data_IF_590998483648
#
_entry.id   IF_590998483648
#
_cell.length_a   1.000
_cell.length_b   1.000
_cell.length_c   1.000
_cell.angle_alpha   90.00
_cell.angle_beta   90.00
_cell.angle_gamma   90.00
#
_symmetry.space_group_name_H-M   'P 1'
#
loop_
_entity.id
_entity.type
_entity.pdbx_description
1 polymer ?
#
# COMPACT_ATOMS: atom_id res chain seq x y z
N UNK A 1 40.13 -8.06 58.66
CA UNK A 1 40.58 -6.94 57.85
C UNK A 1 40.65 -7.29 56.64
N UNK A 2 38.89 -6.82 55.76
CA UNK A 2 39.89 -5.82 54.64
C UNK A 2 38.68 -4.58 54.22
N UNK A 3 38.94 -3.11 54.20
CA UNK A 3 38.41 -1.92 54.58
C UNK A 3 37.51 -1.62 53.46
N UNK A 4 36.60 -1.13 53.87
CA UNK A 4 35.60 -0.51 53.30
C UNK A 4 35.66 0.88 52.92
N UNK A 5 35.80 1.28 51.60
CA UNK A 5 36.32 2.58 50.63
C UNK A 5 34.96 2.79 50.51
N UNK A 6 34.79 4.36 51.65
CA UNK A 6 33.77 4.89 51.38
C UNK A 6 34.10 6.43 50.62
N UNK A 7 33.99 6.36 49.00
CA UNK A 7 33.59 7.81 48.36
C UNK A 7 33.02 9.01 48.51
N UNK A 8 33.40 10.09 49.57
CA UNK A 8 32.35 11.10 49.55
C UNK A 8 32.44 11.42 48.14
N UNK A 9 31.08 12.04 47.84
CA UNK A 9 30.69 12.64 46.95
C UNK A 9 29.54 12.40 45.77
N UNK A 10 29.30 11.05 46.19
CA UNK A 10 28.03 10.40 44.87
C UNK A 10 26.91 10.53 45.42
N UNK A 11 26.11 11.65 45.11
CA UNK A 11 24.43 12.38 45.05
C UNK A 11 23.67 10.65 44.65
N UNK A 12 23.39 9.57 45.09
CA UNK A 12 22.77 8.17 44.36
C UNK A 12 21.41 9.15 43.49
N UNK A 13 21.80 9.61 42.36
CA UNK A 13 20.24 9.42 41.48
C UNK A 13 19.83 8.26 40.95
N UNK A 14 18.59 8.55 42.13
CA UNK A 14 17.57 7.46 41.44
C UNK A 14 16.66 7.72 40.80
N UNK A 15 16.99 6.85 40.05
CA UNK A 15 16.40 6.78 38.39
C UNK A 15 14.84 6.23 38.98
N UNK A 16 13.54 7.20 38.36
CA UNK A 16 12.27 6.83 38.55
C UNK A 16 12.01 5.37 37.80
N UNK A 17 11.53 4.36 38.75
CA UNK A 17 11.17 3.46 37.87
C UNK A 17 10.10 3.39 36.57
N UNK A 18 9.92 2.66 35.54
CA UNK A 18 8.98 2.74 34.56
C UNK A 18 8.32 2.83 35.14
N UNK A 19 6.96 3.40 35.19
CA UNK A 19 5.20 3.23 35.59
C UNK A 19 4.89 2.59 34.18
N UNK A 20 4.58 1.28 34.95
CA UNK A 20 3.46 0.51 33.11
C UNK A 20 2.32 1.46 33.07
N UNK A 21 2.42 0.80 31.53
CA UNK A 21 1.07 2.36 31.16
C UNK A 21 -0.36 0.79 31.36
N UNK A 22 -1.17 2.11 32.21
CA UNK A 22 -2.34 1.73 32.71
C UNK A 22 -3.31 1.96 31.78
N UNK A 23 -4.58 0.96 31.15
CA UNK A 23 -5.36 0.82 30.34
C UNK A 23 -6.13 1.89 30.83
N UNK A 24 -6.55 2.60 29.99
CA UNK A 24 -7.86 3.76 29.79
C UNK A 24 -8.80 3.37 28.84
N UNK A 25 -9.69 2.88 29.50
CA UNK A 25 -11.21 2.80 28.57
C UNK A 25 -11.90 4.25 28.05
N UNK A 26 -11.91 3.48 26.91
CA UNK A 26 -13.33 3.99 26.24
C UNK A 26 -13.70 5.45 26.04
N UNK A 27 -13.41 5.90 25.01
CA UNK A 27 -14.33 6.68 24.33
C UNK A 27 -14.75 6.54 22.73
N UNK A 28 -15.70 5.67 22.47
CA UNK A 28 -16.29 4.90 21.40
C UNK A 28 -16.21 5.89 20.29
N UNK A 29 -15.34 6.17 19.34
CA UNK A 29 -15.76 6.87 18.02
C UNK A 29 -16.30 5.92 17.51
N UNK A 30 -17.72 6.04 17.45
CA UNK A 30 -18.92 5.69 16.61
C UNK A 30 -18.08 6.24 14.76
N UNK A 31 -18.05 5.06 14.75
CA UNK A 31 -16.92 5.49 13.32
C UNK A 31 -17.88 4.54 11.81
N UNK A 32 -19.33 4.41 12.40
CA UNK A 32 -20.39 3.57 11.36
C UNK A 32 -20.03 4.11 9.43
N UNK A 33 -19.04 4.78 9.51
CA UNK A 33 -19.04 4.57 8.06
C UNK A 33 -17.38 4.14 7.33
N UNK A 34 -16.77 3.99 7.94
CA UNK A 34 -15.76 2.79 7.62
C UNK A 34 -15.39 1.05 7.80
N UNK A 35 -16.74 0.72 7.37
CA UNK A 35 -16.66 -0.65 7.69
C UNK A 35 -16.44 -1.26 6.15
N UNK A 36 -15.16 -1.07 6.13
CA UNK A 36 -14.62 -2.20 4.96
C UNK A 36 -13.63 -2.55 4.63
N UNK A 37 -12.94 -2.53 5.83
CA UNK A 37 -10.63 -3.05 5.49
C UNK A 37 -10.62 -3.45 7.45
N UNK A 38 -11.53 -4.85 7.36
CA UNK A 38 -10.89 -6.02 8.41
C UNK A 38 -9.75 -6.68 7.84
N UNK A 39 -8.64 -6.85 8.36
CA UNK A 39 -7.49 -7.69 8.15
C UNK A 39 -8.00 -8.84 8.48
N UNK A 40 -8.09 -9.46 7.50
CA UNK A 40 -8.32 -11.27 8.01
C UNK A 40 -9.72 -11.74 7.44
N UNK A 41 -9.31 -12.80 6.38
CA UNK A 41 -10.49 -13.37 5.71
C UNK A 41 -10.85 -12.52 4.19
N UNK A 42 -10.21 -13.72 3.24
CA UNK A 42 -10.48 -12.90 2.03
C UNK A 42 -10.27 -11.51 1.59
N UNK A 43 -9.83 -10.72 1.62
CA UNK A 43 -9.64 -9.41 1.09
C UNK A 43 -10.44 -9.36 0.11
N UNK A 44 -11.70 -9.09 -0.31
CA UNK A 44 -12.44 -8.78 -1.41
C UNK A 44 -12.42 -7.50 -1.99
N UNK A 45 -11.16 -7.68 -3.01
CA UNK A 45 -11.09 -6.86 -4.20
C UNK A 45 -11.95 -6.88 -5.28
N UNK A 46 -12.55 -5.33 -5.78
CA UNK A 46 -13.14 -5.40 -6.42
C UNK A 46 -12.73 -5.66 -7.91
N UNK A 47 -13.83 -6.02 -8.79
CA UNK A 47 -13.05 -6.73 -9.95
C UNK A 47 -13.71 -6.14 -10.70
N UNK A 48 -14.91 -6.03 -10.90
CA UNK A 48 -16.03 -5.19 -11.58
C UNK A 48 -15.69 -4.09 -11.44
N UNK A 49 -15.61 -3.27 -12.96
CA UNK A 49 -15.73 -2.01 -12.98
C UNK A 49 -16.68 -1.28 -12.37
N UNK A 50 -18.02 -1.57 -12.06
CA UNK A 50 -18.74 -1.01 -11.25
C UNK A 50 -18.91 -1.02 -9.75
N UNK A 51 -18.18 -2.03 -9.30
CA UNK A 51 -17.99 -2.06 -7.75
C UNK A 51 -16.61 -1.02 -7.96
N UNK A 52 -15.74 -0.57 -8.77
CA UNK A 52 -14.49 -0.18 -8.42
C UNK A 52 -14.97 1.15 -8.59
N UNK A 53 -15.39 1.37 -9.37
CA UNK A 53 -16.14 2.66 -9.62
C UNK A 53 -16.60 3.24 -8.19
N UNK A 54 -17.87 2.28 -7.80
CA UNK A 54 -18.49 2.92 -6.38
C UNK A 54 -17.72 2.66 -5.10
N UNK A 55 -16.88 2.35 -5.50
CA UNK A 55 -15.98 1.68 -3.98
C UNK A 55 -14.74 3.32 -3.91
N UNK A 56 -14.65 3.97 -5.19
CA UNK A 56 -13.59 5.16 -5.31
C UNK A 56 -14.83 6.21 -5.75
N UNK A 57 -16.07 6.17 -5.08
CA UNK A 57 -17.31 7.40 -6.01
C UNK A 57 -16.93 7.78 -7.01
N UNK A 58 -16.67 7.61 -7.90
CA UNK A 58 -16.21 8.18 -9.23
C UNK A 58 -17.58 7.84 -10.15
N UNK A 59 -17.73 8.78 -11.06
CA UNK A 59 -19.12 8.63 -11.88
C UNK A 59 -19.30 7.29 -12.88
N UNK A 60 -20.33 6.97 -13.63
CA UNK A 60 -20.27 5.40 -14.03
C UNK A 60 -19.14 5.81 -15.68
N UNK A 61 -19.48 7.27 -16.22
CA UNK A 61 -18.81 7.53 -17.33
C UNK A 61 -17.36 7.89 -17.24
N UNK A 62 -16.49 7.70 -15.57
CA UNK A 62 -15.63 8.19 -15.42
C UNK A 62 -14.58 7.02 -16.03
N UNK A 63 -13.41 7.37 -16.56
CA UNK A 63 -12.21 6.15 -17.12
C UNK A 63 -11.54 5.81 -15.62
N UNK A 64 -11.66 4.70 -15.67
CA UNK A 64 -10.90 3.99 -14.38
C UNK A 64 -9.26 3.63 -14.42
N UNK A 65 -8.96 4.63 -14.50
CA UNK A 65 -6.86 5.26 -14.32
C UNK A 65 -6.70 5.61 -13.21
N UNK A 66 -5.09 5.49 -13.14
CA UNK A 66 -4.86 6.51 -11.78
C UNK A 66 -5.06 7.93 -11.76
N UNK A 67 -5.28 8.37 -12.72
CA UNK A 67 -5.99 9.78 -13.10
C UNK A 67 -6.96 10.08 -12.33
N UNK A 68 -7.85 9.50 -12.21
CA UNK A 68 -9.01 9.69 -11.79
C UNK A 68 -8.93 9.81 -9.93
N UNK A 69 -8.23 9.05 -9.10
CA UNK A 69 -7.63 9.54 -8.02
C UNK A 69 -6.84 10.70 -7.39
N UNK A 70 -7.36 11.22 -6.25
CA UNK A 70 -6.74 12.64 -6.09
C UNK A 70 -5.51 12.28 -5.54
N UNK A 71 -4.48 13.82 -5.79
CA UNK A 71 -3.09 13.70 -5.46
C UNK A 71 -3.51 13.42 -3.94
N UNK A 72 -2.16 12.81 -3.64
CA UNK A 72 -1.65 12.86 -2.18
C UNK A 72 -1.17 14.09 -1.70
N UNK A 73 -0.96 14.40 -0.71
CA UNK A 73 -0.35 15.45 0.23
C UNK A 73 1.29 15.20 -0.51
N UNK A 74 2.09 16.48 -0.52
CA UNK A 74 3.51 16.40 -1.02
C UNK A 74 4.67 15.23 -0.72
N UNK A 75 5.11 14.66 -1.32
CA UNK A 75 6.09 13.55 -0.53
C UNK A 75 5.28 12.14 0.10
N UNK A 76 3.93 12.40 -0.01
CA UNK A 76 2.70 11.15 0.84
C UNK A 76 2.61 10.59 -0.31
N UNK A 77 2.67 9.14 -0.11
CA UNK A 77 1.90 7.86 -0.54
C UNK A 77 0.22 7.73 -0.89
N UNK A 78 -0.03 7.56 -2.16
CA UNK A 78 -1.66 7.72 -2.11
C UNK A 78 -2.35 6.39 -1.13
N UNK A 79 -3.43 7.35 -0.60
CA UNK A 79 -3.81 6.37 0.45
C UNK A 79 -4.64 5.24 0.07
N UNK A 80 -4.66 5.30 -1.57
CA UNK A 80 -4.87 3.89 -1.84
C UNK A 80 -4.18 2.36 -1.78
N UNK A 81 -4.91 0.95 -1.60
CA UNK A 81 -4.48 -0.17 -1.38
C UNK A 81 -3.45 -0.52 -2.78
N UNK A 82 -2.30 -1.13 -2.48
CA UNK A 82 -1.35 -1.74 -3.61
C UNK A 82 -2.34 -2.38 -4.95
N UNK A 83 -3.24 -3.38 -4.25
CA UNK A 83 -4.12 -4.01 -5.38
C UNK A 83 -4.99 -2.90 -6.21
N UNK A 84 -5.17 -1.83 -5.65
CA UNK A 84 -6.20 -0.48 -6.61
C UNK A 84 -5.32 -0.37 -6.96
N UNK A 85 -4.53 0.50 -6.48
CA UNK A 85 -3.12 1.16 -7.35
C UNK A 85 -2.80 0.06 -8.51
N UNK A 86 -2.61 -0.76 -8.50
CA UNK A 86 -2.31 -1.49 -9.35
C UNK A 86 -3.15 -2.27 -10.86
N UNK A 87 -5.15 -2.20 -10.05
CA UNK A 87 -5.52 -2.59 -10.85
C UNK A 87 -6.28 -1.12 -11.87
N UNK A 88 -5.84 0.10 -11.89
CA UNK A 88 -6.12 1.21 -12.24
C UNK A 88 -4.89 1.42 -13.02
N UNK A 89 -3.82 1.00 -12.82
CA UNK A 89 -2.85 1.09 -13.74
C UNK A 89 -2.80 0.23 -14.75
N UNK A 90 -3.15 -0.74 -14.68
CA UNK A 90 -3.49 -1.84 -16.05
C UNK A 90 -5.01 -1.54 -16.89
N UNK A 91 -6.08 -0.77 -16.12
CA UNK A 91 -7.52 -0.14 -16.20
C UNK A 91 -6.87 1.16 -17.01
N UNK A 92 -6.36 1.98 -16.35
CA UNK A 92 -6.20 2.76 -17.37
C UNK A 92 -5.05 2.68 -18.64
N UNK A 93 -4.35 2.01 -19.08
CA UNK A 93 -3.87 1.39 -20.09
C UNK A 93 -4.63 1.63 -21.10
N UNK A 94 -3.90 1.24 -22.33
CA UNK A 94 -4.79 1.72 -23.44
C UNK A 94 -5.24 0.27 -24.12
N UNK A 95 -4.09 -0.92 -23.95
CA UNK A 95 -4.65 -2.39 -24.10
C UNK A 95 -4.95 -2.97 -22.90
N UNK A 96 -5.65 -2.16 -21.61
CA UNK A 96 -5.99 -3.32 -20.65
C UNK A 96 -4.78 -4.14 -20.21
N UNK A 97 -4.08 -3.83 -20.22
CA UNK A 97 -2.69 -5.45 -19.92
C UNK A 97 -1.44 -4.31 -19.64
N UNK A 98 -0.80 -4.45 -18.34
CA UNK A 98 0.59 -4.08 -18.69
C UNK A 98 2.01 -5.10 -18.17
N UNK A 99 2.68 -4.98 -18.42
CA UNK A 99 4.11 -5.93 -17.73
C UNK A 99 4.53 -5.25 -16.25
N UNK A 100 5.12 -6.05 -15.46
CA UNK A 100 5.22 -5.45 -13.99
C UNK A 100 6.15 -4.22 -14.21
N UNK A 101 6.75 -3.79 -15.35
CA UNK A 101 7.94 -3.00 -15.38
C UNK A 101 6.96 -1.54 -15.59
N UNK A 102 6.08 -1.91 -16.39
CA UNK A 102 4.97 -1.02 -17.05
C UNK A 102 4.44 -0.81 -15.52
N UNK A 103 3.69 -1.49 -15.15
CA UNK A 103 3.13 -0.86 -13.33
C UNK A 103 3.68 0.00 -12.65
N UNK A 104 5.30 -0.16 -12.70
CA UNK A 104 6.18 0.59 -11.50
C UNK A 104 6.21 1.70 -12.64
N UNK A 105 6.64 2.15 -13.54
CA UNK A 105 6.82 3.25 -14.50
C UNK A 105 5.52 4.27 -14.08
N UNK A 106 4.19 3.39 -14.10
CA UNK A 106 2.40 4.03 -14.06
C UNK A 106 2.60 4.75 -13.07
N UNK A 107 2.75 4.10 -11.61
CA UNK A 107 3.17 4.85 -10.56
C UNK A 107 3.96 5.80 -10.35
N UNK A 108 5.04 5.30 -10.53
CA UNK A 108 6.05 6.65 -10.88
C UNK A 108 5.95 7.60 -11.19
N UNK A 109 5.35 7.55 -13.00
CA UNK A 109 4.79 8.63 -13.44
C UNK A 109 3.84 9.40 -12.78
N UNK A 110 2.54 8.66 -12.17
CA UNK A 110 1.66 9.18 -11.56
C UNK A 110 2.09 10.20 -10.31
N UNK A 111 2.71 9.87 -9.52
CA UNK A 111 2.69 9.92 -7.90
C UNK A 111 4.07 10.58 -7.61
N UNK A 112 4.49 11.25 -6.88
CA UNK A 112 5.62 12.10 -6.73
C UNK A 112 6.57 10.85 -5.75
N UNK A 113 5.92 10.13 -5.01
CA UNK A 113 5.91 9.12 -3.71
C UNK A 113 6.67 8.08 -4.10
N UNK A 114 6.21 7.62 -5.38
CA UNK A 114 6.49 6.22 -6.13
C UNK A 114 7.77 6.68 -6.93
N UNK A 115 7.88 7.73 -7.37
CA UNK A 115 9.25 8.01 -8.45
C UNK A 115 10.35 8.59 -7.32
N UNK A 116 10.06 9.48 -5.96
CA UNK A 116 11.45 9.52 -5.26
C UNK A 116 11.76 7.95 -4.33
N UNK A 117 11.14 7.09 -4.28
CA UNK A 117 11.25 5.50 -4.15
C UNK A 117 11.55 4.73 -4.90
N UNK A 118 11.71 5.11 -6.27
CA UNK A 118 11.98 4.01 -7.28
C UNK A 118 12.51 3.39 -6.86
N UNK A 119 13.88 2.93 -6.24
CA UNK A 119 14.59 2.42 -5.78
C UNK A 119 14.64 1.08 -4.79
N UNK A 120 13.65 1.77 -4.38
CA UNK A 120 13.12 0.87 -2.57
C UNK A 120 12.43 -0.25 -3.13
N UNK A 121 12.71 -1.59 -2.82
CA UNK A 121 12.65 -3.13 -3.25
C UNK A 121 11.48 -3.55 -2.33
N UNK A 122 11.16 -2.38 -1.20
CA UNK A 122 9.78 -2.80 -0.67
C UNK A 122 8.92 -2.58 -1.33
N UNK A 123 8.34 -1.51 -1.71
CA UNK A 123 7.19 -1.89 -2.43
C UNK A 123 6.72 -2.40 -4.01
N UNK A 124 7.94 -3.04 -4.49
CA UNK A 124 8.35 -3.02 -5.48
C UNK A 124 8.07 -4.57 -5.14
N UNK A 125 8.60 -5.18 -4.25
CA UNK A 125 7.95 -6.40 -3.75
C UNK A 125 6.58 -6.69 -3.34
N UNK A 126 6.09 -5.75 -2.67
CA UNK A 126 4.60 -5.56 -2.29
C UNK A 126 3.99 -5.60 -3.74
N UNK A 127 3.90 -5.16 -4.64
CA UNK A 127 3.22 -5.22 -6.29
C UNK A 127 3.51 -6.79 -6.67
N UNK A 128 4.58 -7.42 -6.63
CA UNK A 128 5.02 -8.48 -7.24
C UNK A 128 4.47 -9.49 -6.28
N UNK A 129 4.19 -9.31 -4.95
CA UNK A 129 3.58 -10.05 -4.11
C UNK A 129 1.75 -10.22 -4.63
N UNK A 130 1.35 -8.65 -4.42
CA UNK A 130 0.03 -8.80 -4.84
C UNK A 130 -0.55 -9.40 -5.88
N UNK A 131 0.33 -8.91 -7.03
CA UNK A 131 -0.10 -9.54 -8.50
C UNK A 131 0.14 -11.08 -8.26
N UNK A 132 0.62 -11.76 -7.93
CA UNK A 132 0.39 -13.02 -7.47
C UNK A 132 -0.68 -13.71 -6.55
N UNK A 133 -1.02 -13.21 -5.52
CA UNK A 133 -1.50 -13.52 -4.19
C UNK A 133 -2.88 -13.33 -4.77
N UNK A 134 -3.11 -11.76 -5.08
CA UNK A 134 -5.20 -12.28 -5.76
C UNK A 134 -5.55 -12.59 -7.28
N UNK A 135 -6.26 -12.93 -7.25
CA UNK A 135 -6.67 -13.91 -8.20
C UNK A 135 -7.86 -13.01 -9.32
N UNK A 136 -7.84 -11.37 -9.13
CA UNK A 136 -7.95 -10.67 -9.49
C UNK A 136 -7.05 -10.01 -11.36
N UNK A 137 -5.95 -10.41 -10.53
CA UNK A 137 -4.67 -10.45 -11.43
C UNK A 137 -4.45 -11.73 -12.34
N UNK A 138 -4.70 -11.62 -13.54
CA UNK A 138 -4.25 -12.69 -14.47
C UNK A 138 -2.71 -12.47 -15.41
N UNK A 139 -2.22 -13.06 -14.85
CA UNK A 139 -1.20 -13.54 -16.19
C UNK A 139 -1.47 -13.98 -17.25
N UNK A 140 -0.21 -12.97 -18.31
CA UNK A 140 -0.48 -13.26 -19.77
C UNK A 140 0.33 -13.43 -20.44
N UNK A 141 0.95 -14.84 -21.29
CA UNK A 141 1.75 -14.96 -21.64
C UNK A 141 2.28 -13.49 -23.28
N UNK A 142 3.31 -13.14 -23.46
CA UNK A 142 3.24 -12.14 -24.32
C UNK A 142 3.18 -12.94 -25.95
N UNK A 143 2.62 -12.44 -26.68
CA UNK A 143 2.91 -13.25 -28.16
C UNK A 143 4.46 -13.08 -27.98
N UNK A 144 4.19 -14.11 -29.47
CA UNK A 144 5.84 -14.84 -29.54
C UNK A 144 6.60 -13.67 -30.36
N UNK A 145 5.81 -12.96 -31.15
CA UNK A 145 6.42 -11.68 -32.03
C UNK A 145 6.89 -10.42 -31.32
N UNK A 146 6.51 -10.25 -29.96
CA UNK A 146 6.94 -9.16 -29.03
C UNK A 146 8.02 -9.75 -28.16
N UNK A 147 8.98 -9.59 -28.80
CA UNK A 147 10.37 -10.36 -27.99
C UNK A 147 9.96 -9.06 -26.77
N UNK A 148 10.78 -9.67 -24.97
CA UNK A 148 10.80 -9.13 -24.46
C UNK A 148 10.54 -9.65 -23.27
N UNK A 149 11.54 -9.40 -21.78
CA UNK A 149 11.41 -10.02 -20.22
C UNK A 149 9.81 -9.97 -19.93
N UNK A 150 8.91 -10.76 -19.72
CA UNK A 150 8.30 -11.25 -18.60
C UNK A 150 7.00 -11.52 -19.35
N UNK A 151 5.80 -11.40 -18.26
CA UNK A 151 4.29 -11.61 -19.21
C UNK A 151 3.54 -10.11 -18.85
N UNK A 152 2.25 -10.21 -19.72
CA UNK A 152 1.42 -9.10 -19.20
C UNK A 152 0.42 -9.50 -18.14
N UNK A 153 0.07 -8.66 -17.29
CA UNK A 153 -0.66 -8.67 -16.40
C UNK A 153 -2.03 -8.26 -16.94
N UNK A 154 -3.62 -8.60 -16.62
CA UNK A 154 -4.76 -8.03 -16.63
C UNK A 154 -5.71 -8.38 -15.50
N UNK A 155 -6.69 -7.08 -15.33
CA UNK A 155 -7.43 -7.30 -14.31
C UNK A 155 -8.65 -7.92 -15.08
N UNK A 156 -8.95 -9.13 -13.99
CA UNK A 156 -10.41 -10.19 -14.36
C UNK A 156 -11.22 -9.96 -13.69
#
# INVERSE_FOLDING_TARGET
MRQESLIPGQTRIQLPQPVAPQPYDTLGYDNSSQSHLRVGDDAYIPTSDADIRQILGLSPDQELSLNALADPPPGQRPGQSIPTLSQLAILGSTTKRLTLQEIYQALEDRFEWFRLNRDDKSWQNSIRHNLSLYKCFRRIAKPITEPGKGSYWVVD
#
